data_IF_097958960067
#
_entry.id   IF_097958960067
#
_cell.length_a   1.000
_cell.length_b   1.000
_cell.length_c   1.000
_cell.angle_alpha   90.00
_cell.angle_beta   90.00
_cell.angle_gamma   90.00
#
_symmetry.space_group_name_H-M   'P 1'
#
loop_
_entity.id
_entity.type
_entity.pdbx_description
1 polymer ?
#
# COMPACT_ATOMS: atom_id res chain seq x y z
N UNK A 1 20.83 9.34 6.51
CA UNK A 1 19.99 10.76 6.64
C UNK A 1 19.30 11.14 7.48
N UNK A 2 19.40 12.46 8.22
CA UNK A 2 18.35 12.12 9.24
C UNK A 2 16.89 13.15 9.30
N UNK A 3 15.81 12.98 9.67
CA UNK A 3 15.31 13.45 9.56
C UNK A 3 14.45 14.82 8.93
N UNK A 4 15.48 15.60 9.50
CA UNK A 4 15.57 17.29 9.13
C UNK A 4 16.18 17.50 7.27
N UNK A 5 17.04 16.37 7.34
CA UNK A 5 16.89 16.68 6.08
C UNK A 5 15.90 15.76 4.90
N UNK A 6 15.76 14.89 5.36
CA UNK A 6 14.24 14.20 5.14
C UNK A 6 13.61 14.72 4.48
N UNK A 7 12.95 15.54 5.56
CA UNK A 7 11.95 16.94 5.41
C UNK A 7 12.24 17.96 4.52
N UNK A 8 13.47 18.73 4.45
CA UNK A 8 13.83 19.33 3.47
C UNK A 8 13.84 18.70 2.04
N UNK A 9 14.35 17.44 1.69
CA UNK A 9 14.18 16.92 0.43
C UNK A 9 12.43 16.88 0.33
N UNK A 10 11.52 16.66 1.20
CA UNK A 10 10.27 16.38 0.63
C UNK A 10 9.80 17.64 0.20
N UNK A 11 9.62 18.54 1.00
CA UNK A 11 9.52 20.35 0.56
C UNK A 11 10.11 20.20 -0.85
N UNK A 12 11.82 20.40 -0.90
CA UNK A 12 12.15 20.93 -1.96
C UNK A 12 11.45 19.79 -3.46
N UNK A 13 11.27 18.24 -3.41
CA UNK A 13 10.97 17.86 -4.16
C UNK A 13 9.32 18.33 -4.72
N UNK A 14 8.42 18.90 -4.06
CA UNK A 14 7.01 19.11 -4.02
C UNK A 14 6.34 17.94 -3.69
N UNK A 15 7.09 16.96 -3.04
CA UNK A 15 6.22 15.79 -2.76
C UNK A 15 5.09 16.24 -1.48
N UNK A 16 4.07 15.60 -1.45
CA UNK A 16 2.86 15.61 -0.29
C UNK A 16 3.38 14.59 0.82
N UNK A 17 4.28 13.57 0.31
CA UNK A 17 4.60 12.70 1.80
C UNK A 17 6.01 12.11 1.30
N UNK A 18 6.74 11.37 1.64
CA UNK A 18 7.88 10.41 2.00
C UNK A 18 7.18 9.00 2.49
N UNK A 19 7.08 7.62 1.90
CA UNK A 19 7.38 6.56 1.80
C UNK A 19 8.71 5.90 2.21
N UNK A 20 9.11 5.52 3.88
CA UNK A 20 10.16 5.18 3.78
C UNK A 20 10.04 3.66 4.37
N UNK A 21 10.54 3.02 4.16
CA UNK A 21 10.66 1.69 4.48
C UNK A 21 12.44 1.27 5.22
N UNK A 22 12.26 0.92 6.38
CA UNK A 22 13.43 -0.12 7.10
C UNK A 22 13.47 -1.31 6.67
N UNK A 23 14.85 -1.49 6.98
CA UNK A 23 15.32 -2.78 6.41
C UNK A 23 15.51 -3.49 7.74
N UNK A 24 15.41 -5.06 8.12
CA UNK A 24 15.79 -5.73 8.83
C UNK A 24 16.37 -7.42 8.87
N UNK A 25 17.73 -7.25 8.97
CA UNK A 25 17.78 -8.40 8.49
C UNK A 25 17.85 -8.34 6.99
N UNK A 26 18.46 -7.46 6.18
CA UNK A 26 18.23 -7.56 4.98
C UNK A 26 16.41 -7.33 4.01
N UNK A 27 15.86 -7.79 4.66
CA UNK A 27 14.23 -7.85 4.39
C UNK A 27 13.54 -6.14 4.48
N UNK A 28 12.82 -6.33 3.89
CA UNK A 28 11.74 -4.57 4.39
C UNK A 28 10.58 -5.51 5.83
N UNK A 29 11.13 -4.35 6.84
CA UNK A 29 10.60 -4.48 7.66
C UNK A 29 9.55 -3.53 8.35
N UNK A 30 9.54 -2.32 8.25
CA UNK A 30 8.82 -1.76 8.38
C UNK A 30 8.28 -0.33 7.47
N UNK A 31 7.19 0.01 6.84
CA UNK A 31 6.77 0.96 6.00
C UNK A 31 6.56 2.16 7.04
N UNK A 32 6.33 3.45 6.40
CA UNK A 32 6.72 4.50 6.81
C UNK A 32 6.09 5.61 6.38
N UNK A 33 4.79 6.27 6.00
CA UNK A 33 4.48 7.44 5.45
C UNK A 33 4.50 8.90 5.94
N UNK A 34 5.49 9.95 5.81
CA UNK A 34 5.52 10.88 6.72
C UNK A 34 5.09 11.93 5.86
N UNK A 35 4.59 13.08 6.18
CA UNK A 35 4.22 14.36 5.64
C UNK A 35 5.32 15.32 5.64
N UNK A 36 5.23 16.31 5.43
CA UNK A 36 6.65 17.50 4.76
C UNK A 36 6.78 18.46 5.86
N UNK A 37 5.82 17.62 6.86
CA UNK A 37 6.03 18.43 8.53
C UNK A 37 6.84 17.67 9.34
N UNK A 38 6.93 16.06 9.08
CA UNK A 38 7.66 15.42 9.59
C UNK A 38 6.62 14.21 10.68
N UNK A 39 5.24 14.28 10.29
CA UNK A 39 3.93 13.95 10.90
C UNK A 39 4.40 12.58 10.42
N UNK A 40 4.22 11.41 11.10
CA UNK A 40 4.15 10.02 10.55
C UNK A 40 2.78 9.69 10.72
N UNK A 41 2.06 9.52 9.20
CA UNK A 41 0.86 9.36 9.00
C UNK A 41 0.18 8.00 8.81
N UNK A 42 0.84 7.10 8.16
CA UNK A 42 0.67 5.54 8.33
C UNK A 42 2.06 4.85 8.89
N UNK A 43 1.59 3.85 9.78
CA UNK A 43 3.15 2.87 10.01
C UNK A 43 2.89 1.70 10.08
N UNK A 44 3.23 0.42 8.84
CA UNK A 44 3.09 -0.41 8.71
C UNK A 44 3.81 -2.06 9.36
N UNK A 45 4.08 -2.08 10.01
CA UNK A 45 5.21 -3.72 10.33
C UNK A 45 4.50 -4.64 9.14
N UNK A 46 5.72 -5.21 7.96
CA UNK A 46 6.11 -5.84 7.29
C UNK A 46 6.26 -7.48 7.72
N UNK A 47 5.43 -8.28 7.73
CA UNK A 47 5.96 -9.70 7.54
C UNK A 47 6.64 -10.38 6.50
N UNK A 48 6.16 -10.28 5.49
CA UNK A 48 6.95 -10.31 4.13
C UNK A 48 6.48 -9.57 3.36
N UNK A 49 7.55 -9.35 2.04
CA UNK A 49 7.37 -8.36 0.83
C UNK A 49 7.94 -9.67 -0.02
N UNK A 50 6.96 -10.48 -1.37
CA UNK A 50 7.21 -10.83 -2.20
C UNK A 50 7.58 -9.93 -3.11
N UNK A 51 8.32 -9.73 -4.09
CA UNK A 51 8.41 -8.71 -5.86
C UNK A 51 8.10 -9.84 -6.29
N UNK A 52 7.95 -8.59 -7.21
CA UNK A 52 7.40 -8.90 -9.09
C UNK A 52 8.33 -10.06 -9.52
N UNK A 53 9.41 -10.03 -9.27
CA UNK A 53 10.48 -10.79 -9.69
C UNK A 53 10.27 -12.14 -9.22
N UNK A 54 9.19 -12.27 -8.19
CA UNK A 54 9.53 -13.70 -6.73
C UNK A 54 8.30 -14.29 -7.15
N UNK A 55 6.98 -13.28 -7.77
CA UNK A 55 6.11 -13.66 -7.75
C UNK A 55 5.69 -14.21 -9.26
N UNK A 56 6.27 -13.63 -10.71
CA UNK A 56 5.77 -13.37 -12.11
C UNK A 56 7.21 -13.37 -12.77
N UNK A 57 8.75 -13.99 -12.77
CA UNK A 57 9.95 -13.36 -13.42
C UNK A 57 9.52 -12.87 -14.76
N UNK A 58 8.62 -13.53 -15.59
CA UNK A 58 8.27 -13.45 -16.80
C UNK A 58 7.51 -12.39 -16.95
N UNK A 59 6.88 -11.65 -16.41
CA UNK A 59 6.18 -10.35 -16.11
C UNK A 59 6.84 -9.02 -16.47
N UNK A 60 6.57 -8.48 -17.80
CA UNK A 60 7.21 -7.33 -18.29
C UNK A 60 6.37 -6.29 -18.63
N UNK A 61 4.78 -6.17 -18.09
CA UNK A 61 3.87 -5.38 -18.19
C UNK A 61 4.27 -4.02 -17.24
N UNK A 62 4.45 -2.95 -17.94
CA UNK A 62 5.01 -1.50 -17.39
C UNK A 62 2.84 -0.94 -17.59
N UNK A 63 3.23 -0.70 -16.08
CA UNK A 63 1.87 0.24 -15.84
C UNK A 63 2.09 1.49 -15.55
N UNK A 64 1.17 2.49 -15.76
CA UNK A 64 1.19 3.79 -15.98
C UNK A 64 0.58 4.43 -15.29
N UNK A 65 -0.46 4.02 -13.88
CA UNK A 65 -1.18 4.54 -13.17
C UNK A 65 -2.03 3.37 -12.28
N UNK A 66 -2.43 3.99 -11.10
CA UNK A 66 -3.40 2.99 -10.12
C UNK A 66 -4.54 3.30 -10.33
N UNK A 67 -5.82 2.52 -10.81
CA UNK A 67 -6.75 2.53 -11.61
C UNK A 67 -8.11 2.51 -10.21
N UNK A 68 -7.38 2.31 -8.65
CA UNK A 68 -8.17 2.32 -7.74
C UNK A 68 -7.91 1.36 -6.37
N UNK A 69 -8.48 1.43 -5.80
CA UNK A 69 -8.52 0.49 -3.98
C UNK A 69 -9.13 -0.50 -3.82
N UNK A 70 -9.03 -1.87 -3.74
CA UNK A 70 -10.16 -3.09 -3.87
C UNK A 70 -10.45 -3.29 -2.31
N UNK A 71 -11.00 -3.80 -1.88
CA UNK A 71 -11.19 -4.44 -0.63
C UNK A 71 -12.13 -5.79 -1.21
N UNK A 72 -11.48 -7.10 -0.39
CA UNK A 72 -12.93 -8.11 -0.55
C UNK A 72 -13.34 -8.16 0.30
N UNK A 73 -15.37 -8.43 -0.04
CA UNK A 73 -16.26 -8.32 0.71
C UNK A 73 -16.18 -9.00 1.45
N UNK A 74 -16.53 -9.04 2.71
CA UNK A 74 -16.43 -9.47 4.09
C UNK A 74 -14.90 -9.33 4.71
N UNK A 75 -14.44 -8.53 4.55
CA UNK A 75 -12.81 -8.58 5.34
C UNK A 75 -13.27 -7.85 6.50
N UNK A 76 -12.06 -7.73 7.08
CA UNK A 76 -11.87 -7.31 8.38
C UNK A 76 -12.01 -5.94 8.60
N UNK A 77 -12.24 -5.22 9.70
CA UNK A 77 -11.99 -3.71 9.50
C UNK A 77 -10.70 -3.28 9.82
N UNK A 78 -9.87 -3.59 10.31
CA UNK A 78 -8.38 -3.52 10.33
C UNK A 78 -7.92 -3.67 8.32
N UNK A 79 -8.05 -4.65 7.64
CA UNK A 79 -8.19 -4.18 6.16
C UNK A 79 -9.00 -3.14 5.59
N UNK A 80 -10.04 -2.62 5.62
CA UNK A 80 -10.83 -2.00 5.04
C UNK A 80 -10.15 -0.45 5.69
N UNK A 81 -9.79 -0.53 7.04
CA UNK A 81 -9.03 0.64 7.38
C UNK A 81 -7.69 1.09 6.77
N UNK A 82 -6.52 0.23 6.37
CA UNK A 82 -5.74 0.15 5.43
C UNK A 82 -5.63 0.69 4.57
N UNK A 83 -7.29 0.10 3.54
CA UNK A 83 -7.39 0.38 2.36
C UNK A 83 -7.68 1.54 2.37
N UNK A 84 -8.88 2.39 3.50
CA UNK A 84 -8.86 3.70 3.45
C UNK A 84 -8.08 4.28 3.74
N UNK A 85 -6.96 4.52 3.85
CA UNK A 85 -5.54 5.22 4.13
C UNK A 85 -4.96 5.02 2.78
N UNK A 86 -5.23 4.52 2.36
CA UNK A 86 -4.48 4.49 0.98
C UNK A 86 -5.39 5.00 -0.06
N UNK A 87 -6.58 4.75 -0.08
CA UNK A 87 -7.55 5.68 -0.65
C UNK A 87 -7.69 7.15 -0.10
N UNK A 88 -7.45 7.58 0.40
CA UNK A 88 -6.92 8.77 0.98
C UNK A 88 -5.21 9.57 0.64
N UNK A 89 -4.83 8.57 1.06
CA UNK A 89 -3.41 9.11 0.45
C UNK A 89 -3.03 9.14 -0.95
N UNK A 90 -3.78 8.70 -2.05
CA UNK A 90 -3.75 8.57 -3.04
C UNK A 90 -5.48 9.14 -3.96
N UNK A 91 -5.87 10.10 -3.17
CA UNK A 91 -6.90 10.44 -3.93
C UNK A 91 -7.60 9.70 -4.74
N UNK A 92 -7.77 8.33 -4.14
CA UNK A 92 -8.83 7.60 -5.17
C UNK A 92 -10.22 7.08 -3.96
N UNK A 93 -10.90 6.25 -4.51
CA UNK A 93 -12.56 5.74 -4.15
C UNK A 93 -11.75 3.90 -3.62
N UNK A 94 -12.47 3.86 -2.87
CA UNK A 94 -12.17 2.71 -2.28
C UNK A 94 -13.53 1.95 -2.48
N UNK A 95 -13.41 0.30 -2.99
CA UNK A 95 -14.25 -0.36 -3.76
C UNK A 95 -14.32 -1.53 -2.54
N UNK A 96 -16.08 -2.37 -2.39
CA UNK A 96 -15.98 -3.84 -2.07
C UNK A 96 -16.13 -4.54 -3.33
N UNK A 97 -15.44 -5.23 -3.10
CA UNK A 97 -15.57 -6.46 -4.08
C UNK A 97 -14.90 -7.80 -3.75
N UNK A 98 -15.98 -8.82 -4.77
CA UNK A 98 -15.83 -10.33 -4.36
C UNK A 98 -14.56 -11.08 -4.82
N UNK A 99 -14.39 -10.05 -5.97
CA UNK A 99 -12.95 -10.40 -6.45
C UNK A 99 -12.36 -9.59 -7.74
N UNK A 100 -11.70 -9.11 -7.60
CA UNK A 100 -10.35 -8.27 -8.54
C UNK A 100 -10.71 -8.38 -10.22
N UNK A 101 -11.99 -9.59 -10.70
CA UNK A 101 -11.83 -9.38 -11.70
C UNK A 101 -12.82 -8.03 -12.47
N UNK A 102 -13.79 -8.22 -10.98
CA UNK A 102 -14.93 -7.11 -11.04
C UNK A 102 -14.14 -5.91 -11.51
N UNK A 103 -12.73 -5.21 -11.17
CA UNK A 103 -12.62 -3.98 -12.20
C UNK A 103 -11.29 -4.05 -13.21
N UNK A 104 -12.10 -5.51 -14.25
CA UNK A 104 -11.23 -5.56 -15.34
C UNK A 104 -11.54 -4.32 -15.95
N UNK A 105 -10.81 -3.98 -16.70
CA UNK A 105 -10.83 -2.70 -18.12
C UNK A 105 -9.98 -2.83 -19.03
N UNK A 106 -10.29 -2.29 -20.44
CA UNK A 106 -9.23 -1.94 -21.09
C UNK A 106 -7.95 -1.26 -21.18
N UNK A 107 -7.71 -0.64 -19.97
CA UNK A 107 -6.65 0.32 -19.54
C UNK A 107 -5.72 -0.99 -18.94
N UNK A 108 -4.44 -0.15 -19.33
CA UNK A 108 -3.41 -1.03 -18.31
C UNK A 108 -2.63 -0.35 -16.89
N UNK A 109 -3.81 -0.10 -16.26
CA UNK A 109 -3.55 0.24 -15.07
C UNK A 109 -3.70 -0.54 -13.95
N UNK A 110 -3.11 -0.51 -12.47
CA UNK A 110 -2.95 -1.36 -10.87
C UNK A 110 -4.16 -0.99 -10.62
N UNK A 111 -4.87 -2.04 -9.76
CA UNK A 111 -5.42 -2.05 -9.00
C UNK A 111 -4.88 -2.47 -7.40
N UNK A 112 -5.03 -1.64 -6.50
CA UNK A 112 -4.46 -2.29 -5.25
C UNK A 112 -5.56 -2.94 -4.58
N UNK A 113 -4.86 -4.60 -4.29
CA UNK A 113 -6.07 -5.01 -3.79
C UNK A 113 -5.68 -5.43 -2.07
N UNK A 114 -6.68 -5.57 -1.54
CA UNK A 114 -6.90 -5.91 0.02
C UNK A 114 -7.47 -6.86 0.30
N UNK A 115 -7.25 -7.58 1.35
CA UNK A 115 -7.53 -8.67 1.76
C UNK A 115 -6.97 -9.25 2.96
N UNK A 116 -8.29 -10.18 4.03
CA UNK A 116 -7.48 -11.30 5.15
C UNK A 116 -6.97 -12.43 4.71
N UNK A 117 -5.39 -12.31 4.99
CA UNK A 117 -4.60 -13.11 5.42
C UNK A 117 -5.01 -14.56 6.86
N UNK A 118 -4.44 -15.44 6.57
CA UNK A 118 -4.48 -15.94 7.79
C UNK A 118 -3.79 -15.72 8.84
N UNK A 119 -4.04 -16.05 10.16
CA UNK A 119 -3.48 -15.19 11.39
C UNK A 119 -3.74 -13.49 11.54
N UNK A 120 -4.90 -13.34 11.05
CA UNK A 120 -5.60 -11.71 11.46
C UNK A 120 -4.50 -10.94 10.53
N UNK A 121 -3.69 -11.48 9.73
CA UNK A 121 -2.86 -10.37 8.67
C UNK A 121 -3.46 -9.81 7.59
N UNK A 122 -2.85 -8.46 7.45
CA UNK A 122 -3.40 -8.16 5.54
C UNK A 122 -2.86 -8.69 4.94
N UNK A 123 -3.03 -8.77 3.69
CA UNK A 123 -2.70 -9.24 2.36
C UNK A 123 -2.83 -8.07 1.39
N UNK A 124 -1.78 -7.62 1.09
CA UNK A 124 -1.97 -6.22 0.06
C UNK A 124 -1.23 -7.15 -1.34
N UNK A 125 -2.01 -7.38 -2.33
CA UNK A 125 -1.74 -7.25 -3.91
C UNK A 125 -1.96 -6.25 -4.93
N UNK A 126 -1.09 -6.51 -5.73
CA UNK A 126 -1.12 -5.33 -6.87
C UNK A 126 -1.45 -6.07 -8.65
N UNK A 127 -2.88 -5.74 -9.13
CA UNK A 127 -3.31 -6.49 -10.12
C UNK A 127 -3.26 -5.39 -11.12
N UNK A 128 -3.37 -6.37 -12.10
CA UNK A 128 -3.13 -5.24 -13.92
C UNK A 128 -4.69 -5.50 -13.74
N UNK A 129 -5.49 -4.19 -14.13
CA UNK A 129 -7.01 -3.97 -14.74
C UNK A 129 -7.32 -4.94 -15.66
N UNK A 130 -5.94 -4.77 -16.91
CA UNK A 130 -6.44 -5.43 -17.73
C UNK A 130 -6.45 -6.89 -18.01
N UNK A 131 -5.59 -7.40 -17.59
CA UNK A 131 -5.03 -9.43 -17.68
C UNK A 131 -5.22 -9.66 -16.56
N UNK A 132 -5.70 -8.71 -15.13
CA UNK A 132 -5.64 -9.74 -13.95
C UNK A 132 -4.38 -10.25 -13.41
N UNK A 133 -3.20 -10.07 -14.26
CA UNK A 133 -2.03 -10.59 -13.78
C UNK A 133 -1.20 -9.99 -12.54
N UNK A 134 -1.37 -10.61 -11.38
CA UNK A 134 -0.56 -9.92 -10.34
C UNK A 134 1.14 -9.67 -10.95
N UNK A 135 1.21 -8.21 -10.65
CA UNK A 135 2.11 -7.32 -11.05
C UNK A 135 3.14 -7.33 -9.62
N UNK A 136 3.16 -7.78 -8.87
CA UNK A 136 3.70 -7.17 -7.61
C UNK A 136 3.83 -5.54 -7.15
N UNK A 137 4.60 -5.57 -5.68
CA UNK A 137 5.22 -6.30 -4.86
C UNK A 137 3.65 -7.17 -4.21
N UNK A 138 3.95 -8.72 -3.73
CA UNK A 138 2.74 -8.91 -2.58
C UNK A 138 3.40 -9.21 -1.25
N UNK A 139 2.74 -8.06 -0.53
CA UNK A 139 3.25 -7.62 0.81
C UNK A 139 1.82 -8.47 2.02
N UNK A 140 2.57 -8.75 2.80
CA UNK A 140 1.32 -8.90 4.35
C UNK A 140 2.08 -8.05 5.19
N UNK A 141 0.96 -7.78 5.56
CA UNK A 141 1.42 -6.47 6.77
C UNK A 141 1.04 -7.63 8.35
N UNK A 142 1.44 -7.27 9.21
CA UNK A 142 1.70 -8.25 10.60
C UNK A 142 0.89 -6.78 11.23
N UNK A 143 1.18 -5.89 11.73
CA UNK A 143 0.23 -4.27 12.35
C UNK A 143 0.33 -2.94 11.27
N UNK A 144 -1.07 -2.59 11.60
CA UNK A 144 -0.94 -1.41 11.15
C UNK A 144 -1.03 -0.24 12.71
N UNK A 145 -0.39 1.14 12.17
CA UNK A 145 -0.23 2.42 13.26
C UNK A 145 -0.55 3.12 12.85
N UNK A 146 -1.67 3.92 12.95
CA UNK A 146 -2.28 5.49 12.21
C UNK A 146 -2.11 6.43 12.98
N UNK A 147 -1.18 7.52 13.02
CA UNK A 147 -1.28 8.79 14.04
C UNK A 147 -2.58 9.43 13.61
N UNK A 148 -3.50 9.22 14.84
CA UNK A 148 -4.80 9.42 14.74
C UNK A 148 -4.72 10.25 16.65
N UNK A 149 -4.63 11.98 16.51
CA UNK A 149 -5.31 12.24 17.84
C UNK A 149 -4.31 11.82 19.47
N UNK A 150 -3.03 12.69 19.35
CA UNK A 150 -2.98 12.60 20.91
C UNK A 150 -3.24 14.28 21.00
N UNK A 151 -5.06 14.67 21.74
CA UNK A 151 -5.66 16.02 21.60
C UNK A 151 -6.77 15.10 22.30
N UNK A 152 -7.49 14.99 23.01
CA UNK A 152 -8.67 14.98 23.51
C UNK A 152 -8.14 14.59 25.28
N UNK A 153 -8.21 15.43 26.34
CA UNK A 153 -7.52 15.16 27.31
C UNK A 153 -6.98 14.88 27.94
#
# INVERSE_FOLDING_TARGET
MGLTELISRIRQSGAQAALVISIWRGNPGELTILTPDGKEILKLRLESALLRREIDSSNKGRVGSIEGVGVKIGSSESVRDLAGSFAELLSLNIEELTDPSERRTEKNRTLLWFEDAPSEKILWTHYNTKDLSELGPRIRVSSVRRSSEDGSE
#
